data_IF_650900367283
#
_entry.id   IF_650900367283
#
_cell.length_a   1.000
_cell.length_b   1.000
_cell.length_c   1.000
_cell.angle_alpha   90.00
_cell.angle_beta   90.00
_cell.angle_gamma   90.00
#
_symmetry.space_group_name_H-M   'P 1'
#
loop_
_entity.id
_entity.type
_entity.pdbx_description
1 polymer ?
#
# COMPACT_ATOMS: atom_id res chain seq x y z
N UNK A 1 7.52 38.68 9.84
CA UNK A 1 6.34 37.96 9.14
C UNK A 1 6.92 36.00 9.78
N UNK A 2 5.81 36.14 10.16
CA UNK A 2 6.18 34.09 10.99
C UNK A 2 5.77 33.28 9.96
N UNK A 3 7.09 32.90 8.90
CA UNK A 3 7.07 31.33 8.46
C UNK A 3 5.85 30.67 8.95
N UNK A 4 4.82 30.11 8.41
CA UNK A 4 4.31 29.10 8.54
C UNK A 4 4.82 28.08 8.91
N UNK A 5 5.24 27.47 9.21
CA UNK A 5 6.31 26.07 9.51
C UNK A 5 4.47 25.13 9.40
N UNK A 6 5.43 24.38 8.01
CA UNK A 6 4.76 23.08 7.15
C UNK A 6 4.28 21.74 8.72
N UNK A 7 3.50 21.61 8.98
CA UNK A 7 3.64 20.23 9.91
C UNK A 7 3.95 19.02 9.16
N UNK A 8 5.10 18.19 9.90
CA UNK A 8 5.93 17.31 9.42
C UNK A 8 5.00 16.52 9.00
N UNK A 9 5.65 15.47 7.70
CA UNK A 9 5.12 15.03 6.78
C UNK A 9 5.48 13.24 7.65
N UNK A 10 4.77 12.34 7.30
CA UNK A 10 5.09 10.85 7.92
C UNK A 10 6.51 10.71 7.49
N UNK A 11 6.97 10.95 6.44
CA UNK A 11 8.21 10.56 6.85
C UNK A 11 9.66 11.33 7.43
N UNK A 12 9.03 12.42 8.00
CA UNK A 12 9.99 13.41 8.94
C UNK A 12 9.80 12.77 10.09
N UNK A 13 8.97 12.44 10.17
CA UNK A 13 8.53 11.30 11.48
C UNK A 13 8.71 10.26 12.03
N UNK A 14 9.22 9.79 11.03
CA UNK A 14 9.70 8.53 10.72
C UNK A 14 11.64 8.30 10.96
N UNK A 15 11.85 9.59 10.10
CA UNK A 15 13.22 9.58 10.47
C UNK A 15 13.40 10.77 11.84
N UNK A 16 12.37 11.11 12.46
CA UNK A 16 12.40 11.78 13.85
C UNK A 16 12.26 10.67 14.81
N UNK A 17 11.82 9.04 14.75
CA UNK A 17 11.64 8.08 15.75
C UNK A 17 13.10 7.05 15.18
N UNK A 18 13.30 7.65 13.94
CA UNK A 18 14.10 5.89 13.86
C UNK A 18 15.84 6.54 13.68
N UNK A 19 15.88 7.81 12.93
CA UNK A 19 16.95 8.19 13.05
C UNK A 19 17.62 8.77 13.97
N UNK A 20 17.06 10.47 14.26
CA UNK A 20 17.23 11.12 15.43
C UNK A 20 17.03 11.10 16.89
N UNK A 21 15.74 10.01 17.00
CA UNK A 21 15.36 9.96 18.68
C UNK A 21 14.81 11.60 19.23
N UNK A 22 13.88 11.75 18.05
CA UNK A 22 13.26 13.16 18.77
C UNK A 22 12.26 12.96 19.32
N UNK A 23 12.42 14.07 20.88
CA UNK A 23 10.97 13.59 21.92
C UNK A 23 10.15 14.10 21.67
N UNK A 24 8.96 13.28 21.96
CA UNK A 24 7.52 14.29 21.62
C UNK A 24 7.07 15.49 22.06
N UNK A 25 7.84 15.78 23.32
CA UNK A 25 7.69 16.96 23.71
C UNK A 25 7.88 18.34 22.81
N UNK A 26 9.64 17.97 21.97
CA UNK A 26 9.90 19.03 20.94
C UNK A 26 9.29 19.08 19.84
N UNK A 27 8.31 18.32 19.70
CA UNK A 27 7.58 18.57 18.87
C UNK A 27 6.47 19.33 18.72
N UNK A 28 6.28 20.35 17.39
CA UNK A 28 5.50 21.84 17.59
C UNK A 28 3.64 20.90 17.80
N UNK A 29 2.91 21.98 17.87
CA UNK A 29 1.28 21.13 18.14
C UNK A 29 1.05 20.76 16.75
N UNK A 30 1.62 21.65 15.36
CA UNK A 30 1.03 20.94 14.10
C UNK A 30 1.70 19.87 13.76
N UNK A 31 3.21 19.77 14.52
CA UNK A 31 3.29 18.12 13.98
C UNK A 31 2.68 17.16 15.09
N UNK A 32 2.25 17.06 15.76
CA UNK A 32 1.99 16.36 16.61
C UNK A 32 0.43 15.65 16.17
N UNK A 33 -0.15 16.84 15.85
CA UNK A 33 -1.89 16.32 14.92
C UNK A 33 -1.49 16.07 13.70
N UNK A 34 -0.26 15.76 12.83
CA UNK A 34 -0.03 15.42 12.08
C UNK A 34 0.72 14.00 11.96
N UNK A 35 0.85 13.76 13.33
CA UNK A 35 1.52 12.36 13.57
C UNK A 35 0.21 11.19 13.37
N UNK A 36 0.33 10.14 12.35
CA UNK A 36 -0.65 8.94 12.10
C UNK A 36 -0.20 7.73 12.71
N UNK A 37 -0.36 7.19 13.76
CA UNK A 37 -0.03 6.11 14.28
C UNK A 37 -0.36 4.61 12.68
N UNK A 38 -1.50 4.78 12.33
CA UNK A 38 -1.61 3.80 11.38
C UNK A 38 -0.83 3.99 10.32
N UNK A 39 -0.28 5.07 9.35
CA UNK A 39 0.45 5.43 8.47
C UNK A 39 1.82 4.61 8.77
N UNK A 40 2.18 5.45 10.12
CA UNK A 40 3.66 4.97 10.90
C UNK A 40 3.64 2.80 10.86
N UNK A 41 3.28 2.45 11.31
CA UNK A 41 2.93 1.06 11.63
C UNK A 41 3.16 0.80 9.89
N UNK A 42 1.81 0.88 9.07
CA UNK A 42 2.38 0.27 7.78
C UNK A 42 3.02 0.26 7.25
N UNK A 43 3.93 1.72 6.71
CA UNK A 43 5.49 1.85 6.84
C UNK A 43 6.88 1.65 7.47
N UNK A 44 6.64 1.33 8.38
CA UNK A 44 7.37 0.10 9.34
C UNK A 44 7.63 -1.54 9.35
N UNK A 45 6.36 -2.08 9.02
CA UNK A 45 5.41 -3.19 8.44
C UNK A 45 6.57 -3.18 7.34
N UNK A 46 6.77 -3.00 6.29
CA UNK A 46 7.32 -2.81 4.86
C UNK A 46 8.94 -3.06 4.75
N UNK A 47 9.74 -2.95 6.55
CA UNK A 47 10.81 -2.84 6.52
C UNK A 47 10.88 -4.73 7.30
N UNK A 48 10.99 -5.70 6.40
CA UNK A 48 11.79 -7.16 6.88
C UNK A 48 11.98 -7.07 8.43
N UNK A 49 13.07 -6.32 8.50
CA UNK A 49 13.68 -6.37 10.11
C UNK A 49 12.79 -6.06 11.29
N UNK A 50 11.84 -5.13 10.65
CA UNK A 50 11.09 -4.54 11.80
C UNK A 50 9.81 -5.13 11.76
N UNK A 51 9.23 -6.36 10.77
CA UNK A 51 8.01 -7.12 10.60
C UNK A 51 7.06 -7.36 11.59
N UNK A 52 8.61 -7.54 12.29
CA UNK A 52 7.60 -8.87 13.45
C UNK A 52 7.42 -8.04 14.64
N UNK A 53 8.27 -7.23 15.01
CA UNK A 53 8.11 -6.39 16.36
C UNK A 53 6.78 -5.38 15.52
N UNK A 54 6.58 -4.86 14.33
CA UNK A 54 5.18 -4.29 14.56
C UNK A 54 4.43 -5.36 14.28
N UNK A 55 4.03 -6.13 13.70
CA UNK A 55 3.12 -7.27 13.89
C UNK A 55 2.62 -7.43 15.07
N UNK A 56 3.26 -7.50 16.38
CA UNK A 56 3.23 -7.34 17.97
C UNK A 56 2.86 -6.18 18.31
N UNK A 57 2.92 -5.34 18.10
CA UNK A 57 2.75 -4.07 18.99
C UNK A 57 1.46 -3.42 17.82
N UNK A 58 0.96 -3.81 16.92
CA UNK A 58 -0.02 -2.99 16.00
C UNK A 58 -1.24 -3.28 16.58
N UNK A 59 -1.86 -4.29 18.03
CA UNK A 59 -2.25 -4.65 18.81
C UNK A 59 -3.20 -3.53 19.77
N UNK A 60 -2.04 -3.12 19.51
CA UNK A 60 -1.68 -2.20 20.79
C UNK A 60 -1.70 -0.42 20.62
N UNK A 61 -0.67 -0.49 19.43
CA UNK A 61 -0.69 0.96 18.59
C UNK A 61 -1.63 1.56 18.31
N UNK A 62 -2.88 0.36 17.63
CA UNK A 62 -4.17 0.21 16.90
C UNK A 62 -5.12 0.75 17.45
N UNK A 63 -5.89 1.82 17.94
CA UNK A 63 -7.15 2.12 18.72
C UNK A 63 -7.17 2.29 20.06
N UNK A 64 -5.87 1.30 20.61
CA UNK A 64 -5.68 1.76 22.23
C UNK A 64 -5.05 2.54 22.65
N UNK A 65 -4.03 3.04 21.75
CA UNK A 65 -2.48 4.15 22.65
C UNK A 65 -2.84 5.41 22.15
N UNK A 66 -3.06 6.37 22.86
CA UNK A 66 -2.72 7.45 22.32
C UNK A 66 -1.81 7.59 21.35
N UNK A 67 -1.93 8.68 19.88
CA UNK A 67 -0.79 9.20 19.38
C UNK A 67 0.66 9.59 20.23
N UNK A 68 0.86 10.05 21.08
CA UNK A 68 1.66 10.42 21.72
C UNK A 68 2.65 8.93 22.19
N UNK A 69 1.40 7.75 23.22
CA UNK A 69 1.95 7.13 23.77
C UNK A 69 2.07 5.93 22.65
N UNK A 70 2.09 5.71 21.17
CA UNK A 70 2.50 5.28 20.12
C UNK A 70 3.91 5.76 19.74
N UNK A 71 4.13 7.26 19.77
CA UNK A 71 5.16 7.58 19.22
C UNK A 71 6.38 7.56 20.19
N UNK A 72 6.10 7.71 21.67
CA UNK A 72 7.17 7.35 22.90
C UNK A 72 7.22 5.66 22.57
N UNK A 73 6.76 4.86 22.71
CA UNK A 73 6.88 3.71 22.13
C UNK A 73 8.05 3.62 20.64
N UNK A 74 7.47 3.76 19.71
CA UNK A 74 8.29 4.13 19.17
C UNK A 74 9.72 4.08 19.14
N UNK A 75 9.69 5.10 19.73
CA UNK A 75 10.86 6.23 19.79
C UNK A 75 11.96 5.09 20.99
N UNK A 76 11.39 4.40 21.39
CA UNK A 76 12.03 3.81 22.79
C UNK A 76 12.64 2.27 22.18
N UNK A 77 11.61 1.47 21.51
CA UNK A 77 12.03 0.17 20.79
C UNK A 77 12.42 0.52 19.37
N UNK A 78 12.16 1.07 18.87
CA UNK A 78 13.44 1.22 17.39
C UNK A 78 14.50 1.23 17.56
N UNK A 79 15.47 0.63 17.04
CA UNK A 79 17.16 0.48 17.15
C UNK A 79 17.16 2.23 16.44
N UNK A 80 18.09 2.53 16.62
CA UNK A 80 18.62 3.83 16.52
C UNK A 80 19.51 3.45 14.97
N UNK A 81 18.97 3.62 13.80
CA UNK A 81 19.44 3.30 12.66
C UNK A 81 19.20 4.74 11.32
N UNK A 82 19.73 4.69 10.34
CA UNK A 82 19.26 5.07 9.10
C UNK A 82 18.82 4.07 8.42
N UNK A 83 17.77 3.87 7.91
CA UNK A 83 17.29 3.16 6.93
C UNK A 83 15.92 3.98 5.92
N UNK A 84 16.65 3.39 4.52
CA UNK A 84 15.44 3.53 3.34
C UNK A 84 14.29 2.50 3.23
N UNK A 85 12.99 2.91 4.19
CA UNK A 85 12.27 1.20 3.83
C UNK A 85 11.76 1.83 2.44
N UNK A 86 12.13 1.19 1.83
CA UNK A 86 11.55 1.32 0.27
C UNK A 86 9.81 0.58 0.32
N UNK A 87 8.82 1.46 -0.09
CA UNK A 87 7.27 1.80 0.27
C UNK A 87 6.99 0.25 -1.10
N UNK A 88 6.37 -0.57 -0.15
CA UNK A 88 6.32 -1.63 -1.29
C UNK A 88 4.62 -1.72 -1.79
N UNK A 89 4.62 -1.68 -3.21
CA UNK A 89 3.15 -1.08 -3.88
C UNK A 89 2.65 -2.43 -4.02
N UNK A 90 1.64 -2.59 -3.87
CA UNK A 90 0.91 -4.06 -3.95
C UNK A 90 1.21 -3.90 -5.95
N UNK A 91 1.22 -5.22 -6.44
CA UNK A 91 1.55 -4.87 -7.73
C UNK A 91 -0.17 -5.08 -8.52
N UNK A 92 -0.45 -3.50 -8.92
CA UNK A 92 -2.12 -3.52 -9.16
C UNK A 92 -2.13 -4.78 -10.06
N UNK A 93 -3.45 -4.69 -9.94
CA UNK A 93 -4.20 -5.58 -11.10
C UNK A 93 -4.24 -5.59 -12.08
N UNK A 94 -3.73 -4.93 -12.74
CA UNK A 94 -3.28 -4.53 -13.98
C UNK A 94 -2.79 -5.63 -15.12
N UNK A 95 -2.85 -6.72 -14.62
CA UNK A 95 -1.96 -7.91 -15.05
C UNK A 95 -2.86 -8.46 -16.72
N UNK A 96 -4.46 -7.54 -16.78
CA UNK A 96 -5.02 -7.87 -17.69
C UNK A 96 -5.47 -6.70 -18.39
N UNK A 97 -5.56 -6.12 -19.67
CA UNK A 97 -6.21 -5.59 -20.14
C UNK A 97 -7.82 -5.30 -19.60
N UNK A 98 -8.09 -3.87 -19.76
CA UNK A 98 -9.71 -3.59 -19.12
C UNK A 98 -10.32 -4.20 -20.15
N UNK A 99 -10.36 -3.82 -21.56
CA UNK A 99 -10.90 -5.02 -22.82
C UNK A 99 -11.49 -6.31 -22.59
N UNK A 100 -10.00 -6.70 -22.42
CA UNK A 100 -10.02 -8.12 -22.09
C UNK A 100 -11.26 -8.37 -21.03
N UNK A 101 -10.94 -7.86 -19.77
CA UNK A 101 -12.12 -8.16 -18.82
C UNK A 101 -13.30 -7.50 -18.63
N UNK A 102 -13.97 -6.84 -19.83
CA UNK A 102 -15.18 -5.97 -20.22
C UNK A 102 -15.70 -7.23 -21.24
N UNK A 103 -15.17 -7.65 -22.14
CA UNK A 103 -15.58 -8.81 -22.95
C UNK A 103 -15.77 -9.92 -22.02
N UNK A 104 -14.94 -10.26 -21.44
CA UNK A 104 -15.36 -11.55 -20.51
C UNK A 104 -16.75 -11.63 -19.56
N UNK A 105 -16.40 -10.56 -18.76
CA UNK A 105 -17.62 -10.22 -17.70
C UNK A 105 -18.71 -10.24 -18.55
N UNK A 106 -19.08 -9.44 -19.39
CA UNK A 106 -20.74 -9.96 -20.71
C UNK A 106 -20.60 -11.37 -21.49
N UNK A 107 -19.40 -11.87 -21.32
CA UNK A 107 -19.69 -13.21 -21.79
C UNK A 107 -20.27 -14.20 -20.95
N UNK A 108 -19.66 -13.85 -19.48
CA UNK A 108 -20.03 -14.66 -18.37
C UNK A 108 -21.39 -14.04 -17.67
N UNK A 109 -21.38 -12.64 -17.89
CA UNK A 109 -22.22 -12.34 -17.11
C UNK A 109 -21.94 -12.20 -15.53
N UNK A 110 -20.82 -11.72 -15.30
CA UNK A 110 -19.80 -11.83 -13.85
C UNK A 110 -18.87 -10.37 -13.76
N UNK A 111 -19.12 -10.34 -12.91
CA UNK A 111 -17.98 -8.55 -12.36
C UNK A 111 -16.89 -9.14 -12.60
N UNK A 112 -15.78 -7.66 -13.17
CA UNK A 112 -14.89 -7.84 -14.23
C UNK A 112 -13.92 -8.63 -12.76
N UNK A 113 -14.27 -8.54 -11.27
CA UNK A 113 -13.32 -9.07 -10.06
C UNK A 113 -13.27 -10.91 -10.46
N UNK A 114 -14.40 -11.34 -10.64
CA UNK A 114 -14.48 -12.83 -11.04
C UNK A 114 -14.13 -12.85 -12.53
N UNK A 115 -13.88 -12.36 -13.37
CA UNK A 115 -13.12 -12.38 -14.76
C UNK A 115 -11.53 -12.81 -14.28
N UNK A 116 -11.09 -12.04 -13.57
CA UNK A 116 -9.73 -12.41 -13.24
C UNK A 116 -9.71 -13.30 -12.62
N UNK A 117 -10.06 -13.97 -11.39
CA UNK A 117 -9.63 -15.51 -11.13
C UNK A 117 -10.36 -16.28 -12.43
N UNK A 118 -11.25 -16.45 -13.68
CA UNK A 118 -11.24 -17.29 -14.37
C UNK A 118 -10.60 -16.99 -16.00
N UNK A 119 -9.85 -15.78 -15.72
CA UNK A 119 -8.45 -15.63 -16.39
C UNK A 119 -7.00 -16.61 -16.06
N UNK A 120 -7.07 -17.06 -14.15
CA UNK A 120 -5.98 -17.76 -14.40
C UNK A 120 -6.22 -19.10 -14.45
N UNK A 121 -7.57 -19.20 -14.82
CA UNK A 121 -7.68 -20.84 -15.42
C UNK A 121 -7.99 -20.98 -16.81
N UNK A 122 -8.54 -20.36 -17.90
CA UNK A 122 -8.54 -19.88 -18.99
C UNK A 122 -7.59 -19.84 -19.79
N UNK A 123 -7.11 -20.91 -21.13
CA UNK A 123 -6.34 -20.64 -21.82
C UNK A 123 -6.19 -19.42 -22.60
N UNK A 124 -4.61 -18.91 -23.16
CA UNK A 124 -5.00 -17.74 -24.08
C UNK A 124 -5.76 -17.78 -25.44
N UNK A 125 -5.83 -19.23 -25.91
CA UNK A 125 -6.42 -19.73 -26.73
C UNK A 125 -7.87 -19.41 -26.73
N UNK A 126 -8.77 -19.55 -24.86
CA UNK A 126 -10.10 -20.06 -24.97
C UNK A 126 -10.21 -18.45 -25.13
N UNK A 127 -9.69 -17.45 -24.14
CA UNK A 127 -10.08 -16.00 -24.14
C UNK A 127 -10.34 -15.51 -25.54
N UNK A 128 -9.18 -15.71 -27.06
CA UNK A 128 -9.20 -15.49 -27.82
C UNK A 128 -10.45 -15.61 -28.42
N UNK A 129 -11.20 -17.07 -28.63
CA UNK A 129 -12.45 -17.78 -29.07
C UNK A 129 -13.47 -16.92 -28.71
N UNK A 130 -13.20 -16.71 -27.26
CA UNK A 130 -14.21 -16.26 -26.63
C UNK A 130 -14.66 -14.69 -27.39
N UNK A 131 -13.18 -13.86 -27.30
CA UNK A 131 -13.92 -12.73 -27.69
C UNK A 131 -14.41 -12.10 -28.93
N UNK A 132 -13.42 -13.30 -29.83
CA UNK A 132 -13.95 -13.55 -31.19
C UNK A 132 -15.37 -13.43 -31.44
N UNK A 133 -16.03 -14.19 -30.77
CA UNK A 133 -17.46 -14.30 -30.92
C UNK A 133 -17.98 -12.80 -30.72
N UNK A 134 -17.74 -11.72 -30.63
CA UNK A 134 -17.96 -10.22 -30.20
C UNK A 134 -17.13 -9.60 -31.50
N UNK A 135 -17.04 -10.66 -32.70
CA UNK A 135 -16.77 -9.75 -33.77
C UNK A 135 -15.21 -9.01 -33.61
N UNK A 136 -14.65 -9.23 -32.86
CA UNK A 136 -12.84 -8.58 -32.84
C UNK A 136 -11.86 -9.30 -33.64
N UNK A 137 -11.25 -8.99 -34.15
CA UNK A 137 -10.35 -9.79 -34.97
C UNK A 137 -9.05 -10.16 -33.86
N UNK A 138 -8.92 -11.44 -34.60
CA UNK A 138 -7.38 -12.20 -33.47
C UNK A 138 -6.42 -11.07 -33.41
N UNK A 139 -5.70 -10.39 -34.11
CA UNK A 139 -4.43 -10.11 -33.96
C UNK A 139 -4.77 -8.33 -32.89
N UNK A 140 -6.05 -7.71 -32.55
CA UNK A 140 -6.22 -7.43 -31.78
C UNK A 140 -6.59 -7.54 -30.37
N UNK A 141 -6.92 -8.77 -30.25
CA UNK A 141 -6.83 -9.35 -29.29
C UNK A 141 -5.78 -10.08 -28.38
N UNK A 142 -4.73 -10.60 -29.41
CA UNK A 142 -3.59 -10.53 -29.08
C UNK A 142 -2.86 -9.29 -28.06
N UNK A 143 -2.73 -8.54 -29.21
CA UNK A 143 -2.39 -7.35 -28.49
C UNK A 143 -2.59 -6.86 -26.99
N UNK A 144 -3.77 -7.13 -26.61
CA UNK A 144 -4.75 -7.21 -25.52
C UNK A 144 -4.09 -8.28 -24.45
N UNK A 145 -3.38 -9.38 -24.55
CA UNK A 145 -3.06 -10.59 -23.91
C UNK A 145 -1.39 -9.94 -23.86
N UNK A 146 -0.62 -9.38 -24.39
CA UNK A 146 0.47 -8.89 -24.34
C UNK A 146 0.87 -8.36 -22.47
#
# INVERSE_FOLDING_TARGET
>A
MAETKKAKTLFEHLSGIKEKKTPWESLSVMDRKSFEPFMVNRFLSMNMELLELVNELQMYTIGQLSPKDVYKLYLEVLPKKRSFDKYIKAKGSDKYNDKVLDYLSRYFEVSQREVKDYLEILSKDEVIHIIQKFGIEEKEIKKWLK
#
